data_IF_836725178359
#
_entry.id   IF_836725178359
#
_cell.length_a   1.000
_cell.length_b   1.000
_cell.length_c   1.000
_cell.angle_alpha   90.00
_cell.angle_beta   90.00
_cell.angle_gamma   90.00
#
_symmetry.space_group_name_H-M   'P 1'
#
loop_
_entity.id
_entity.type
_entity.pdbx_description
1 polymer ?
#
# COMPACT_ATOMS: atom_id res chain seq x y z
N UNK A 1 4.01 22.82 1.92
CA UNK A 1 2.88 22.03 2.21
C UNK A 1 2.96 21.76 3.65
N UNK A 2 3.92 21.34 4.30
CA UNK A 2 3.67 21.68 5.91
C UNK A 2 4.09 22.71 6.88
N UNK A 3 4.54 23.68 6.29
CA UNK A 3 4.07 25.05 7.00
C UNK A 3 3.14 25.56 6.79
N UNK A 4 2.31 25.86 5.64
CA UNK A 4 1.41 26.10 4.55
C UNK A 4 -0.31 25.66 5.37
N UNK A 5 -0.34 24.11 5.32
CA UNK A 5 -1.42 23.76 5.88
C UNK A 5 -1.25 23.23 7.08
N UNK A 6 -0.12 22.59 7.99
CA UNK A 6 -0.34 22.19 9.48
C UNK A 6 0.29 22.93 10.16
N UNK A 7 1.04 24.15 10.19
CA UNK A 7 1.99 25.00 10.63
C UNK A 7 3.28 24.32 11.04
N UNK A 8 3.63 23.53 10.48
CA UNK A 8 4.40 22.27 10.81
C UNK A 8 6.02 22.51 10.38
N UNK A 9 6.97 23.37 10.81
CA UNK A 9 8.25 23.41 10.26
C UNK A 9 9.02 21.96 9.99
N UNK A 10 9.51 21.59 8.87
CA UNK A 10 9.94 20.64 8.01
C UNK A 10 11.11 20.82 7.79
N UNK A 11 12.55 20.37 8.07
CA UNK A 11 13.51 20.26 7.50
C UNK A 11 13.51 19.00 6.67
N UNK A 12 14.76 19.17 5.56
CA UNK A 12 14.37 18.21 4.15
C UNK A 12 15.88 18.12 3.94
N UNK A 13 16.69 16.47 4.15
CA UNK A 13 17.82 16.61 3.43
C UNK A 13 17.43 15.43 3.07
N UNK A 14 18.22 15.39 1.94
CA UNK A 14 18.95 14.55 1.03
C UNK A 14 19.84 13.15 1.72
N UNK A 15 18.94 12.03 2.22
CA UNK A 15 20.21 10.82 2.44
C UNK A 15 20.62 10.20 1.11
N UNK A 16 20.28 10.06 0.28
CA UNK A 16 20.99 8.72 -0.66
C UNK A 16 19.59 9.33 -2.06
N UNK A 17 20.98 8.95 -3.12
CA UNK A 17 20.15 9.54 -4.28
C UNK A 17 21.02 8.53 -5.48
N UNK A 18 19.95 7.52 -6.32
CA UNK A 18 20.60 6.56 -7.16
C UNK A 18 19.76 6.96 -8.26
N UNK A 19 20.62 6.80 -9.42
CA UNK A 19 19.77 6.26 -10.56
C UNK A 19 20.38 5.02 -11.39
N UNK A 20 18.23 4.48 -11.42
CA UNK A 20 19.06 3.06 -12.24
C UNK A 20 18.02 3.46 -13.46
N UNK A 21 18.11 3.39 -14.62
CA UNK A 21 17.81 2.76 -16.09
C UNK A 21 17.16 4.95 -16.14
N UNK A 22 16.13 4.65 -16.41
CA UNK A 22 15.02 6.57 -16.34
C UNK A 22 14.36 6.62 -14.91
N UNK A 23 15.03 6.21 -13.67
CA UNK A 23 14.31 6.20 -13.08
C UNK A 23 15.26 6.99 -11.58
N UNK A 24 15.10 8.01 -10.75
CA UNK A 24 16.01 8.21 -10.08
C UNK A 24 15.51 8.16 -8.79
N UNK A 25 15.82 7.45 -8.02
CA UNK A 25 15.26 7.12 -6.56
C UNK A 25 16.03 8.32 -5.70
N UNK A 26 15.34 8.93 -4.88
CA UNK A 26 15.80 9.69 -4.06
C UNK A 26 15.22 10.02 -2.24
N UNK A 27 16.08 9.84 -1.53
CA UNK A 27 15.61 8.88 0.00
C UNK A 27 15.81 10.54 0.47
N UNK A 28 14.76 10.79 0.84
CA UNK A 28 13.90 12.48 1.42
C UNK A 28 14.51 11.90 3.24
N UNK A 29 15.43 12.42 4.05
CA UNK A 29 15.31 12.82 5.63
C UNK A 29 14.51 13.64 6.34
N UNK A 30 13.20 14.02 6.60
CA UNK A 30 12.69 14.96 7.26
C UNK A 30 12.73 14.68 9.17
N UNK A 31 12.80 16.41 9.26
CA UNK A 31 13.05 16.55 10.36
C UNK A 31 12.20 17.42 10.95
N UNK A 32 10.99 16.94 11.52
CA UNK A 32 9.87 18.05 12.43
C UNK A 32 9.89 17.32 13.58
N UNK A 33 8.81 18.44 14.54
CA UNK A 33 8.81 17.77 15.77
C UNK A 33 6.97 17.09 15.77
N UNK A 34 7.54 15.37 16.00
CA UNK A 34 6.51 14.93 15.77
C UNK A 34 5.71 14.32 17.11
N UNK A 35 5.40 15.24 17.67
CA UNK A 35 4.35 15.23 19.06
C UNK A 35 2.93 14.64 18.85
N UNK A 36 2.44 15.17 17.75
CA UNK A 36 1.06 14.50 17.70
C UNK A 36 1.28 13.12 17.20
N UNK A 37 2.07 12.26 16.56
CA UNK A 37 1.86 10.71 16.41
C UNK A 37 2.01 10.26 17.37
N UNK A 38 3.00 10.63 18.59
CA UNK A 38 3.49 10.52 19.82
C UNK A 38 2.31 10.11 20.97
N UNK A 39 1.64 11.41 20.81
CA UNK A 39 0.18 11.62 21.46
C UNK A 39 -0.74 10.31 20.75
N UNK A 40 -1.22 10.39 19.60
CA UNK A 40 -1.63 9.21 18.66
C UNK A 40 -1.06 8.18 18.95
N UNK A 41 0.13 7.49 19.24
CA UNK A 41 0.50 6.52 19.40
C UNK A 41 0.17 5.60 20.64
N UNK A 42 0.54 6.83 22.04
CA UNK A 42 0.54 6.52 23.41
C UNK A 42 -1.42 6.27 23.71
N UNK A 43 -2.41 6.53 23.03
CA UNK A 43 -4.06 6.63 23.07
C UNK A 43 -4.59 5.28 22.55
N UNK A 44 -3.49 4.97 20.80
CA UNK A 44 -4.34 3.76 20.31
C UNK A 44 -3.72 2.64 21.25
N UNK A 45 -2.60 2.80 21.79
CA UNK A 45 -2.05 1.30 22.05
C UNK A 45 -3.08 0.88 23.31
N UNK A 46 -4.07 1.71 24.16
CA UNK A 46 -5.45 1.25 24.72
C UNK A 46 -6.67 0.91 23.91
N UNK A 47 -6.42 1.25 22.82
CA UNK A 47 -7.64 1.39 21.81
C UNK A 47 -8.11 0.47 20.18
N UNK A 48 -6.93 0.02 20.00
CA UNK A 48 -7.01 -0.65 18.67
C UNK A 48 -5.95 -1.42 18.09
N UNK A 49 -6.05 -2.23 18.94
CA UNK A 49 -6.24 -3.90 18.20
C UNK A 49 -7.49 -4.58 17.51
N UNK A 50 -8.51 -3.83 17.93
CA UNK A 50 -9.72 -4.42 17.68
C UNK A 50 -10.81 -4.24 16.54
N UNK A 51 -10.15 -2.35 15.99
CA UNK A 51 -11.32 -2.02 14.95
C UNK A 51 -11.14 -1.87 13.60
N UNK A 52 -10.35 -3.32 13.04
CA UNK A 52 -9.86 -3.43 12.02
C UNK A 52 -9.52 -4.66 11.14
N UNK A 53 -9.79 -6.08 12.36
CA UNK A 53 -9.34 -6.78 11.85
C UNK A 53 -10.53 -7.69 11.49
N UNK A 54 -11.01 -7.22 10.02
CA UNK A 54 -11.93 -7.59 8.99
C UNK A 54 -12.05 -9.49 8.77
N UNK A 55 -12.14 -10.12 8.82
CA UNK A 55 -12.02 -11.18 8.26
C UNK A 55 -11.28 -11.52 6.67
N UNK A 56 -9.85 -11.85 6.08
CA UNK A 56 -9.58 -11.30 4.75
C UNK A 56 -11.18 -12.32 4.19
N UNK A 57 -11.61 -13.31 4.64
CA UNK A 57 -12.96 -13.69 4.33
C UNK A 57 -13.85 -12.78 3.56
N UNK A 58 -14.51 -11.84 4.63
CA UNK A 58 -15.59 -10.71 4.68
C UNK A 58 -15.10 -9.88 3.35
N UNK A 59 -13.40 -9.49 2.92
CA UNK A 59 -13.18 -8.62 2.54
C UNK A 59 -13.28 -9.23 0.89
N UNK A 60 -12.92 -10.34 0.68
CA UNK A 60 -12.56 -11.29 -0.49
C UNK A 60 -14.48 -11.08 -1.39
N UNK A 61 -15.66 -11.27 -0.49
CA UNK A 61 -16.86 -11.32 -0.77
C UNK A 61 -16.89 -9.69 -1.36
N UNK A 62 -16.69 -8.65 -0.34
CA UNK A 62 -17.06 -7.40 -0.57
C UNK A 62 -16.38 -6.85 -1.64
N UNK A 63 -15.38 -7.24 -2.54
CA UNK A 63 -14.43 -6.90 -3.72
C UNK A 63 -14.43 -7.95 -4.65
N UNK A 64 -16.05 -7.79 -5.76
CA UNK A 64 -15.64 -8.59 -7.16
C UNK A 64 -14.68 -8.43 -8.06
N UNK A 65 -13.87 -7.71 -8.05
CA UNK A 65 -12.97 -7.06 -8.48
C UNK A 65 -11.37 -6.85 -8.08
N UNK A 66 -11.50 -8.07 -7.30
CA UNK A 66 -9.99 -8.02 -6.29
C UNK A 66 -8.91 -8.65 -6.60
N UNK A 67 -7.65 -8.98 -6.44
CA UNK A 67 -6.76 -9.91 -7.04
C UNK A 67 -5.55 -9.87 -5.99
N UNK A 68 -5.31 -11.49 -5.68
CA UNK A 68 -4.39 -11.36 -4.79
C UNK A 68 -3.37 -11.92 -5.23
N UNK A 69 -1.84 -11.48 -4.86
CA UNK A 69 -0.92 -11.72 -5.82
C UNK A 69 0.75 -12.20 -5.14
N UNK A 70 1.34 -13.27 -5.44
CA UNK A 70 2.12 -13.65 -4.83
C UNK A 70 3.50 -13.02 -4.76
N UNK A 71 4.81 -12.98 -4.24
CA UNK A 71 6.13 -13.01 -4.51
C UNK A 71 6.68 -13.54 -6.20
N UNK A 72 5.93 -14.99 -6.68
CA UNK A 72 6.47 -15.62 -7.60
C UNK A 72 5.71 -14.63 -8.84
N UNK A 73 4.70 -13.78 -8.50
CA UNK A 73 3.91 -13.13 -9.31
C UNK A 73 2.77 -13.64 -9.82
N UNK A 74 2.26 -15.14 -9.10
CA UNK A 74 1.24 -15.66 -9.37
C UNK A 74 0.09 -15.42 -9.18
N UNK A 75 -0.70 -15.06 -9.68
CA UNK A 75 -2.60 -14.90 -8.78
C UNK A 75 -2.90 -15.68 -8.06
N UNK A 76 -3.28 -15.58 -6.62
CA UNK A 76 -3.73 -16.49 -5.80
C UNK A 76 -4.75 -16.61 -5.36
N UNK A 77 -5.67 -15.49 -5.70
CA UNK A 77 -7.05 -15.37 -5.11
C UNK A 77 -7.69 -14.35 -6.44
N UNK A 78 -9.09 -14.40 -7.24
CA UNK A 78 -9.29 -13.16 -7.59
C UNK A 78 -10.78 -13.34 -7.13
N UNK A 79 -11.15 -12.03 -7.25
CA UNK A 79 -12.85 -12.18 -7.27
C UNK A 79 -13.60 -12.43 -8.01
N UNK A 80 -15.19 -13.12 -7.81
CA UNK A 80 -15.97 -13.25 -8.39
C UNK A 80 -16.06 -12.82 -9.99
N UNK A 81 -16.10 -11.61 -9.95
CA UNK A 81 -16.33 -10.82 -11.27
C UNK A 81 -15.12 -11.17 -12.58
N UNK A 82 -13.76 -10.98 -11.82
CA UNK A 82 -12.55 -11.33 -12.61
C UNK A 82 -12.60 -12.92 -13.35
N UNK A 83 -13.09 -13.29 -11.95
CA UNK A 83 -13.30 -15.32 -12.21
C UNK A 83 -14.34 -15.84 -13.24
N UNK A 84 -15.13 -14.80 -13.53
CA UNK A 84 -16.29 -14.61 -14.58
C UNK A 84 -15.74 -14.36 -16.13
N UNK A 85 -15.30 -13.26 -16.02
CA UNK A 85 -14.57 -12.63 -17.16
C UNK A 85 -12.88 -13.53 -17.49
N UNK A 86 -12.27 -14.06 -16.69
CA UNK A 86 -11.37 -15.30 -16.76
C UNK A 86 -11.34 -16.27 -16.21
N UNK A 87 -11.85 -17.57 -16.85
CA UNK A 87 -11.90 -18.40 -16.11
C UNK A 87 -10.52 -19.33 -15.67
N UNK A 88 -10.53 -19.54 -14.60
CA UNK A 88 -8.86 -20.05 -14.37
C UNK A 88 -7.85 -18.97 -14.67
N UNK A 89 -8.28 -17.78 -14.10
CA UNK A 89 -7.05 -17.00 -13.74
C UNK A 89 -6.02 -17.14 -12.43
N UNK A 90 -6.81 -17.77 -11.31
CA UNK A 90 -5.80 -18.13 -10.21
C UNK A 90 -4.81 -19.59 -11.13
N UNK A 91 -3.77 -19.51 -10.37
CA UNK A 91 -2.46 -19.82 -10.63
C UNK A 91 -1.58 -19.45 -11.47
N UNK A 92 -2.32 -18.71 -12.38
CA UNK A 92 -1.71 -17.71 -13.64
C UNK A 92 -0.32 -16.70 -13.39
N UNK A 93 0.45 -16.34 -14.06
CA UNK A 93 1.15 -15.63 -13.58
C UNK A 93 0.46 -14.18 -14.19
N UNK A 94 0.14 -13.02 -13.68
CA UNK A 94 -0.48 -11.61 -13.87
C UNK A 94 0.14 -11.16 -15.18
N UNK A 95 1.44 -11.78 -15.63
CA UNK A 95 2.22 -10.78 -16.72
C UNK A 95 1.77 -11.62 -17.72
N UNK A 96 0.86 -12.53 -17.92
CA UNK A 96 0.75 -13.59 -19.10
C UNK A 96 -0.59 -13.12 -19.16
N UNK A 97 -1.83 -12.50 -18.39
CA UNK A 97 -3.00 -12.08 -18.42
C UNK A 97 -3.21 -10.62 -18.43
N UNK A 98 -2.14 -9.77 -17.77
CA UNK A 98 -2.74 -8.45 -17.88
C UNK A 98 -1.41 -7.86 -18.08
N UNK A 99 -1.24 -6.30 -18.91
CA UNK A 99 -0.73 -5.38 -19.08
C UNK A 99 -0.73 -4.41 -18.02
N UNK A 100 -0.20 -3.46 -17.73
CA UNK A 100 -0.14 -2.49 -16.32
C UNK A 100 0.03 -1.57 -17.43
N UNK A 101 -1.15 -0.46 -17.70
CA UNK A 101 -1.19 0.91 -17.93
C UNK A 101 -1.12 2.11 -17.61
N UNK A 102 -0.93 2.96 -16.90
CA UNK A 102 -0.70 3.54 -16.13
C UNK A 102 -1.98 5.27 -16.82
#
# INVERSE_FOLDING_TARGET
VGRRFYDTNVQIDIVSEREEFDITHVVFELKFENTAYVQQATTDKDSNELDLAVDCYIFFELFPFHMVISESLEIVSAGDSLTQLFPNIVGELIRDIFNLVR
#
